data_IF_829463377065
#
_entry.id   IF_829463377065
#
_cell.length_a   1.000
_cell.length_b   1.000
_cell.length_c   1.000
_cell.angle_alpha   90.00
_cell.angle_beta   90.00
_cell.angle_gamma   90.00
#
_symmetry.space_group_name_H-M   'P 1'
#
loop_
_entity.id
_entity.type
_entity.pdbx_description
1 polymer ?
#
# COMPACT_ATOMS: atom_id res chain seq x y z
N UNK A 1 -25.81 0.99 28.32
CA UNK A 1 -24.45 0.51 28.64
C UNK A 1 -24.60 -0.78 29.85
N UNK A 2 -24.34 -1.72 29.83
CA UNK A 2 -24.45 -2.89 31.15
C UNK A 2 -23.66 -2.59 31.86
N UNK A 3 -24.33 -2.83 32.82
CA UNK A 3 -23.86 -2.34 34.30
C UNK A 3 -22.31 -3.26 34.63
N UNK A 4 -22.05 -4.65 34.31
CA UNK A 4 -20.61 -5.48 34.23
C UNK A 4 -20.07 -4.50 33.54
N UNK A 5 -19.84 -4.38 31.94
CA UNK A 5 -19.34 -3.81 31.31
C UNK A 5 -18.84 -2.10 31.75
N UNK A 6 -19.40 -1.32 32.67
CA UNK A 6 -19.13 -0.53 32.82
C UNK A 6 -18.34 -0.87 34.45
N UNK A 7 -18.67 -1.75 34.72
CA UNK A 7 -17.41 -2.29 35.94
C UNK A 7 -16.31 -2.48 35.79
N UNK A 8 -15.92 -3.17 34.05
CA UNK A 8 -15.20 -4.01 33.88
C UNK A 8 -14.37 -2.95 33.46
N UNK A 9 -15.03 -1.45 32.55
CA UNK A 9 -13.97 -0.03 32.21
C UNK A 9 -13.33 0.59 32.97
N UNK A 10 -14.33 0.09 34.47
CA UNK A 10 -13.39 0.98 35.63
C UNK A 10 -12.08 0.22 36.03
N UNK A 11 -12.39 -0.91 36.16
CA UNK A 11 -11.01 -1.84 36.75
C UNK A 11 -9.49 -1.65 35.44
N UNK A 12 -9.88 -1.51 33.98
CA UNK A 12 -9.68 -1.04 33.22
C UNK A 12 -9.19 0.20 33.21
N UNK A 13 -9.38 1.13 33.37
CA UNK A 13 -8.99 2.39 33.59
C UNK A 13 -8.27 2.69 35.44
N UNK A 14 -8.61 1.90 36.04
CA UNK A 14 -7.42 1.66 37.23
C UNK A 14 -5.99 1.09 36.96
N UNK A 15 -6.14 -0.30 36.20
CA UNK A 15 -5.20 -0.87 35.84
C UNK A 15 -3.94 -0.27 34.84
N UNK A 16 -4.82 0.79 33.75
CA UNK A 16 -4.12 1.29 32.72
C UNK A 16 -4.89 2.86 33.16
N UNK A 17 -3.97 3.68 33.71
CA UNK A 17 -4.71 5.27 33.82
C UNK A 17 -4.53 6.24 31.86
N UNK A 18 -5.89 5.96 31.90
CA UNK A 18 -6.29 7.15 31.04
C UNK A 18 -7.21 8.46 31.20
N UNK A 19 -6.98 9.29 30.03
CA UNK A 19 -7.73 10.35 30.01
C UNK A 19 -9.98 10.13 29.68
N UNK A 20 -10.53 11.17 30.24
CA UNK A 20 -11.81 11.00 29.68
C UNK A 20 -11.82 10.77 28.46
N UNK A 21 -11.09 11.46 27.62
CA UNK A 21 -11.57 11.11 26.25
C UNK A 21 -11.26 10.16 25.70
N UNK A 22 -10.45 9.36 26.04
CA UNK A 22 -9.89 7.93 25.41
C UNK A 22 -11.21 6.88 26.58
N UNK A 23 -11.57 7.55 27.65
CA UNK A 23 -12.93 6.83 28.16
C UNK A 23 -14.20 6.69 27.22
N UNK A 24 -14.43 7.81 27.29
CA UNK A 24 -15.55 8.52 26.44
C UNK A 24 -15.74 7.96 24.82
N UNK A 25 -14.26 7.85 23.99
CA UNK A 25 -13.98 7.38 22.90
C UNK A 25 -14.32 5.68 23.20
N UNK A 26 -14.00 5.21 24.10
CA UNK A 26 -14.50 3.36 24.24
C UNK A 26 -15.56 3.20 24.41
N UNK A 27 -16.36 4.17 25.44
CA UNK A 27 -18.13 3.99 25.82
C UNK A 27 -18.60 4.26 24.25
N UNK A 28 -18.26 5.58 23.35
CA UNK A 28 -19.41 5.43 22.39
C UNK A 28 -18.61 4.82 21.25
N UNK A 29 -18.14 3.30 21.42
CA UNK A 29 -17.75 2.47 20.56
C UNK A 29 -19.03 1.11 20.38
N UNK A 30 -18.91 0.47 19.44
CA UNK A 30 -20.01 -0.78 19.58
C UNK A 30 -19.41 -1.90 21.27
N UNK A 31 -20.40 -2.43 21.21
CA UNK A 31 -20.30 -3.56 22.47
C UNK A 31 -18.90 -4.62 21.91
N UNK A 32 -19.00 -4.99 21.11
CA UNK A 32 -18.36 -6.14 20.15
C UNK A 32 -16.78 -5.24 20.35
N UNK A 33 -16.74 -3.74 20.23
CA UNK A 33 -15.11 -2.84 20.04
C UNK A 33 -14.59 -2.96 21.69
N UNK A 34 -15.85 -2.29 22.79
CA UNK A 34 -15.45 -2.57 23.96
C UNK A 34 -14.87 -3.57 24.68
N UNK A 35 -15.25 -5.24 24.51
CA UNK A 35 -15.00 -6.19 24.91
C UNK A 35 -13.88 -6.96 24.05
N UNK A 36 -13.38 -6.35 22.71
CA UNK A 36 -12.33 -6.60 22.37
C UNK A 36 -10.96 -5.59 23.01
N UNK A 37 -11.10 -4.47 23.24
CA UNK A 37 -10.20 -3.67 23.69
C UNK A 37 -10.16 -4.37 25.85
N UNK A 38 -11.37 -4.24 26.07
CA UNK A 38 -10.91 -5.09 27.52
C UNK A 38 -10.61 -6.55 27.66
N UNK A 39 -10.58 -7.44 26.43
CA UNK A 39 -9.60 -8.71 26.72
C UNK A 39 -7.80 -8.27 25.91
N UNK A 40 -7.95 -7.98 24.82
CA UNK A 40 -7.12 -7.79 23.78
C UNK A 40 -5.67 -7.10 24.00
N UNK A 41 -6.38 -5.82 24.73
CA UNK A 41 -5.28 -4.74 24.83
C UNK A 41 -3.95 -4.82 26.05
N UNK A 42 -2.97 -5.20 25.86
CA UNK A 42 -1.46 -5.64 26.20
C UNK A 42 -0.80 -4.53 25.58
N UNK A 43 -0.70 -3.85 26.82
CA UNK A 43 1.01 -2.60 26.34
C UNK A 43 1.87 -3.49 26.22
N UNK A 44 3.00 -2.82 25.38
CA UNK A 44 4.52 -3.14 25.12
C UNK A 44 5.22 -3.00 26.92
N UNK A 45 4.61 -1.83 27.20
CA UNK A 45 5.61 -1.67 28.50
C UNK A 45 4.37 -1.63 29.72
N UNK A 46 4.12 -1.94 30.84
CA UNK A 46 3.25 -1.42 32.32
C UNK A 46 3.93 -0.77 32.67
N UNK A 47 3.22 -0.07 33.48
CA UNK A 47 3.73 1.32 34.22
C UNK A 47 3.70 2.58 33.75
N UNK A 48 3.40 2.95 32.41
CA UNK A 48 3.10 4.08 32.11
C UNK A 48 1.89 5.07 32.49
N UNK A 49 2.29 6.46 32.96
CA UNK A 49 1.34 7.58 33.27
C UNK A 49 -0.09 7.54 33.05
N UNK A 50 0.29 7.52 31.57
CA UNK A 50 -1.21 7.43 30.51
C UNK A 50 -0.89 6.77 29.22
N UNK A 51 -1.99 5.81 29.54
CA UNK A 51 -2.25 5.07 28.05
C UNK A 51 -3.05 5.42 26.94
N UNK A 52 -3.60 6.71 26.81
CA UNK A 52 -4.77 7.28 26.52
C UNK A 52 -4.45 7.69 24.83
N UNK A 53 -3.38 7.48 24.47
CA UNK A 53 -3.21 7.53 22.60
C UNK A 53 -2.67 5.87 22.53
N UNK A 54 -2.32 4.97 23.05
CA UNK A 54 -2.02 3.60 22.79
C UNK A 54 -3.86 3.13 23.09
N UNK A 55 -4.65 3.81 23.76
CA UNK A 55 -5.64 3.03 24.08
C UNK A 55 -6.51 3.52 22.80
N UNK A 56 -6.60 4.59 22.32
CA UNK A 56 -7.27 5.44 21.21
C UNK A 56 -6.72 4.82 20.17
N UNK A 57 -5.43 4.60 19.80
CA UNK A 57 -4.88 4.15 18.60
C UNK A 57 -5.47 2.38 18.26
N UNK A 58 -5.14 1.75 19.81
CA UNK A 58 -6.25 0.43 19.59
C UNK A 58 -8.15 0.26 19.55
N UNK A 59 -8.45 0.97 20.15
CA UNK A 59 -9.66 0.93 20.00
C UNK A 59 -10.39 1.73 18.46
N UNK A 60 -9.43 2.56 17.93
CA UNK A 60 -9.71 2.48 16.70
C UNK A 60 -9.18 1.55 15.66
N UNK A 61 -8.27 0.97 16.19
CA UNK A 61 -8.13 -0.47 15.36
C UNK A 61 -9.24 -1.67 15.36
N UNK A 62 -9.64 -1.46 16.34
CA UNK A 62 -10.81 -2.82 16.69
C UNK A 62 -12.27 -2.48 15.54
N UNK A 63 -12.19 -1.06 16.12
CA UNK A 63 -13.13 -0.59 15.27
C UNK A 63 -13.13 -0.44 13.81
N UNK A 64 -12.63 -0.39 12.86
CA UNK A 64 -12.20 -1.21 11.81
C UNK A 64 -11.93 -2.43 11.36
N UNK A 65 -11.56 -2.95 12.24
CA UNK A 65 -11.73 -4.56 12.33
C UNK A 65 -13.34 -5.48 12.28
N UNK A 66 -13.68 -4.91 13.14
CA UNK A 66 -15.20 -5.08 13.50
C UNK A 66 -16.24 -4.39 12.17
N UNK A 67 -15.64 -3.49 11.38
CA UNK A 67 -16.37 -3.04 10.20
C UNK A 67 -15.92 -3.74 8.86
N UNK A 68 -14.79 -4.00 9.24
CA UNK A 68 -14.00 -5.42 8.19
C UNK A 68 -15.10 -6.80 8.16
N UNK A 69 -14.74 -7.23 9.15
CA UNK A 69 -15.85 -8.64 9.53
C UNK A 69 -17.39 -8.25 9.25
N UNK A 70 -17.70 -7.32 9.60
CA UNK A 70 -19.48 -7.42 9.29
C UNK A 70 -19.39 -7.06 7.27
N UNK A 71 -18.38 -6.39 6.66
CA UNK A 71 -18.77 -6.26 5.34
C UNK A 71 -18.47 -7.61 4.85
N UNK A 72 -17.35 -8.45 5.28
CA UNK A 72 -16.94 -10.16 4.73
C UNK A 72 -17.86 -10.78 5.30
N UNK A 73 -18.96 -10.63 6.55
CA UNK A 73 -19.87 -11.85 7.23
C UNK A 73 -20.95 -11.14 6.23
N UNK A 74 -21.21 -10.26 5.45
CA UNK A 74 -22.47 -10.26 4.84
C UNK A 74 -22.44 -10.63 3.05
N UNK A 75 -21.11 -11.03 2.96
CA UNK A 75 -20.71 -12.19 1.58
C UNK A 75 -20.58 -13.24 1.87
N UNK A 76 -20.30 -14.05 3.24
CA UNK A 76 -20.39 -15.15 3.16
C UNK A 76 -21.33 -16.34 3.95
N UNK A 77 -22.80 -15.29 4.91
CA UNK A 77 -23.17 -16.13 5.26
C UNK A 77 -25.09 -16.71 4.25
N UNK A 78 -24.75 -16.19 2.99
CA UNK A 78 -26.22 -16.56 2.43
C UNK A 78 -25.16 -18.02 1.07
N UNK A 79 -24.46 -18.41 2.19
CA UNK A 79 -24.38 -20.34 0.96
C UNK A 79 -25.45 -21.19 2.10
N UNK A 80 -26.71 -20.79 1.79
CA UNK A 80 -27.49 -21.93 1.66
C UNK A 80 -27.07 -21.82 0.25
N UNK A 81 -26.83 -22.99 -0.55
CA UNK A 81 -27.03 -23.15 -2.10
C UNK A 81 -28.43 -23.93 -2.24
N UNK A 82 -29.23 -22.38 -2.31
CA UNK A 82 -30.63 -23.53 -3.36
C UNK A 82 -29.98 -24.20 -4.41
N UNK A 83 -30.31 -25.50 -4.58
CA UNK A 83 -29.71 -26.60 -5.93
C UNK A 83 -30.12 -24.99 -6.98
N UNK A 84 -29.08 -24.25 -7.41
CA UNK A 84 -29.60 -23.35 -8.35
C UNK A 84 -29.94 -24.12 -9.98
N UNK A 85 -31.22 -24.64 -10.45
CA UNK A 85 -31.13 -25.16 -11.67
C UNK A 85 -30.33 -23.39 -12.72
N UNK A 86 -29.31 -23.68 -13.14
CA UNK A 86 -28.67 -23.24 -14.12
C UNK A 86 -29.44 -22.26 -15.41
N UNK A 87 -31.01 -22.55 -14.96
CA UNK A 87 -31.46 -21.99 -15.74
C UNK A 87 -31.69 -19.77 -15.82
N UNK A 88 -30.87 -19.82 -16.12
CA UNK A 88 -30.88 -17.91 -16.74
C UNK A 88 -32.04 -17.55 -16.26
N UNK A 89 -32.17 -17.12 -15.17
CA UNK A 89 -33.57 -15.93 -14.45
C UNK A 89 -32.72 -14.80 -14.80
N UNK A 90 -33.37 -14.15 -16.02
CA UNK A 90 -32.81 -13.00 -16.25
C UNK A 90 -33.55 -12.28 -15.57
N UNK A 91 -33.06 -11.34 -14.52
CA UNK A 91 -34.00 -10.52 -13.71
C UNK A 91 -35.36 -10.05 -14.71
N UNK A 92 -36.13 -9.87 -13.99
CA UNK A 92 -37.24 -9.40 -14.57
C UNK A 92 -37.33 -7.77 -14.61
N UNK A 93 -37.72 -7.03 -15.61
CA UNK A 93 -38.16 -5.75 -15.97
C UNK A 93 -38.90 -5.23 -15.41
N UNK A 94 -39.49 -5.72 -14.37
CA UNK A 94 -40.61 -5.11 -12.99
C UNK A 94 -39.95 -4.83 -11.74
N UNK A 95 -38.68 -5.50 -11.52
CA UNK A 95 -37.99 -5.87 -10.25
C UNK A 95 -36.26 -4.62 -10.38
N UNK A 96 -36.46 -4.27 -11.93
CA UNK A 96 -35.41 -3.08 -11.40
C UNK A 96 -36.32 -2.09 -11.92
N UNK A 97 -37.49 -2.00 -12.27
CA UNK A 97 -38.32 -0.68 -12.35
C UNK A 97 -38.74 -0.71 -10.95
N UNK A 98 -39.43 -1.45 -9.81
CA UNK A 98 -39.48 -1.21 -8.49
C UNK A 98 -38.24 -1.41 -7.76
N UNK A 99 -36.93 -1.31 -8.30
CA UNK A 99 -35.63 -0.46 -7.65
C UNK A 99 -35.67 0.60 -7.97
N UNK A 100 -36.33 1.31 -8.98
CA UNK A 100 -35.73 2.08 -9.59
C UNK A 100 -37.06 3.26 -9.16
N UNK A 101 -38.28 2.88 -9.05
CA UNK A 101 -39.33 3.36 -8.13
C UNK A 101 -38.71 3.49 -6.81
N UNK A 102 -38.03 2.81 -5.68
CA UNK A 102 -37.79 2.89 -4.65
C UNK A 102 -36.58 3.72 -4.57
N UNK A 103 -35.41 3.73 -5.42
CA UNK A 103 -34.16 4.48 -5.44
C UNK A 103 -34.30 4.87 -6.60
N UNK A 104 -34.66 6.47 -7.33
CA UNK A 104 -34.51 7.20 -8.19
C UNK A 104 -33.19 7.45 -8.42
N UNK A 105 -32.90 6.91 -9.66
CA UNK A 105 -31.79 7.09 -10.81
C UNK A 105 -31.58 7.49 -12.28
N UNK A 106 -30.56 8.08 -12.61
CA UNK A 106 -30.70 8.13 -14.35
C UNK A 106 -30.78 7.20 -15.46
N UNK A 107 -30.97 7.48 -16.54
CA UNK A 107 -31.13 6.17 -17.41
C UNK A 107 -29.76 6.00 -17.66
N UNK A 108 -28.43 6.96 -17.49
CA UNK A 108 -27.05 6.16 -17.14
C UNK A 108 -26.82 5.19 -16.69
N UNK A 109 -27.54 4.99 -15.35
CA UNK A 109 -26.92 4.09 -13.88
C UNK A 109 -28.04 2.85 -14.35
N UNK A 110 -29.22 2.97 -14.82
CA UNK A 110 -30.04 2.08 -15.24
C UNK A 110 -29.65 1.49 -16.51
N UNK A 111 -29.14 1.98 -17.77
CA UNK A 111 -28.24 0.89 -19.08
C UNK A 111 -27.10 0.70 -18.46
N UNK A 112 -26.56 1.27 -17.01
CA UNK A 112 -25.06 0.45 -16.49
C UNK A 112 -25.45 -1.13 -15.73
N UNK A 113 -26.81 -0.37 -15.05
CA UNK A 113 -27.16 -2.48 -14.17
C UNK A 113 -27.57 -3.16 -15.34
N UNK A 114 -28.77 -2.58 -16.38
CA UNK A 114 -28.66 -4.02 -17.21
C UNK A 114 -27.71 -4.20 -18.18
N UNK A 115 -26.86 -3.90 -17.92
CA UNK A 115 -25.93 -3.89 -18.83
C UNK A 115 -24.65 -4.56 -17.92
N UNK A 116 -24.73 -4.97 -16.42
CA UNK A 116 -23.87 -5.74 -15.51
C UNK A 116 -24.42 -7.26 -16.30
N UNK A 117 -23.44 -7.96 -15.28
CA UNK A 117 -23.94 -9.81 -15.83
C UNK A 117 -24.64 -9.69 -14.04
N UNK A 118 -25.43 -10.58 -14.97
CA UNK A 118 -27.00 -11.18 -14.03
C UNK A 118 -26.77 -11.19 -12.53
N UNK A 119 -25.28 -11.82 -12.28
CA UNK A 119 -25.12 -12.21 -10.79
C UNK A 119 -24.93 -10.74 -10.19
N UNK A 120 -24.40 -10.00 -10.77
CA UNK A 120 -23.92 -8.38 -10.24
C UNK A 120 -25.72 -7.82 -10.04
N UNK A 121 -26.25 -7.86 -10.73
CA UNK A 121 -27.29 -7.08 -11.10
C UNK A 121 -28.39 -7.51 -9.60
N UNK A 122 -28.26 -9.19 -9.27
CA UNK A 122 -28.95 -9.22 -8.27
C UNK A 122 -28.25 -9.28 -7.05
N UNK A 123 -26.96 -9.16 -6.71
CA UNK A 123 -26.32 -8.46 -5.49
C UNK A 123 -26.38 -7.30 -5.34
N UNK A 124 -26.75 -6.40 -6.43
CA UNK A 124 -27.57 -4.69 -6.50
C UNK A 124 -28.35 -5.08 -5.87
N UNK A 125 -29.45 -5.27 -6.83
CA UNK A 125 -31.39 -5.74 -6.05
C UNK A 125 -31.40 -6.30 -4.38
N UNK A 126 -30.60 -7.10 -4.38
CA UNK A 126 -30.22 -7.30 -2.76
C UNK A 126 -29.81 -6.96 -1.90
N UNK A 127 -28.54 -6.36 -2.23
CA UNK A 127 -27.58 -5.54 -0.86
C UNK A 127 -27.62 -4.32 -1.04
N UNK A 128 -27.77 -3.49 -2.28
CA UNK A 128 -27.58 -1.86 -1.88
C UNK A 128 -28.66 -1.75 -0.87
N UNK A 129 -28.03 -0.92 0.09
CA UNK A 129 -28.66 0.03 1.02
C UNK A 129 -27.85 1.29 1.06
N UNK A 130 -28.55 2.48 0.47
CA UNK A 130 -27.72 3.70 0.59
C UNK A 130 -27.63 4.35 1.98
N UNK A 131 -26.73 5.01 2.71
CA UNK A 131 -26.08 5.60 4.01
C UNK A 131 -27.47 6.52 4.37
N UNK A 132 -27.81 7.10 3.22
CA UNK A 132 -29.20 7.21 3.94
C UNK A 132 -30.58 7.60 3.01
N UNK A 133 -31.72 7.77 3.31
CA UNK A 133 -32.74 6.75 1.95
C UNK A 133 -33.65 8.41 1.93
N UNK A 134 -34.62 8.52 1.17
CA UNK A 134 -35.27 9.76 0.88
C UNK A 134 -34.18 10.94 -0.48
N UNK A 135 -33.04 10.64 -0.81
CA UNK A 135 -32.24 11.66 -1.98
C UNK A 135 -33.35 11.07 -2.99
N UNK A 136 -33.40 12.79 -3.57
CA UNK A 136 -33.61 12.44 -5.08
C UNK A 136 -32.54 11.99 -6.15
N UNK A 137 -31.94 11.28 -6.06
CA UNK A 137 -30.91 11.16 -7.14
C UNK A 137 -29.91 9.75 -6.59
N UNK A 138 -30.06 8.75 -6.34
CA UNK A 138 -29.36 7.90 -6.31
C UNK A 138 -27.87 7.13 -6.88
N UNK A 139 -27.92 7.76 -8.70
CA UNK A 139 -27.22 7.47 -9.65
C UNK A 139 -25.97 7.44 -9.83
N UNK A 140 -24.96 8.10 -8.83
CA UNK A 140 -23.43 8.24 -8.54
C UNK A 140 -23.57 6.91 -7.63
N UNK A 141 -24.22 6.31 -6.34
CA UNK A 141 -24.11 5.46 -5.69
C UNK A 141 -24.79 4.18 -6.00
N UNK A 142 -25.41 4.33 -6.81
CA UNK A 142 -25.95 3.00 -7.90
C UNK A 142 -24.72 2.53 -8.47
N UNK A 143 -24.31 3.22 -9.18
CA UNK A 143 -22.94 3.03 -10.29
C UNK A 143 -21.95 2.48 -9.28
N UNK A 144 -21.72 3.25 -8.26
CA UNK A 144 -20.30 2.96 -7.50
C UNK A 144 -20.19 1.45 -6.93
N UNK A 145 -21.61 1.54 -6.42
CA UNK A 145 -22.32 0.05 -5.81
C UNK A 145 -21.74 -1.02 -6.97
N UNK A 146 -22.44 -1.19 -7.98
CA UNK A 146 -22.82 -2.08 -8.85
C UNK A 146 -21.26 -1.73 -9.33
N UNK A 147 -20.10 -1.04 -9.60
CA UNK A 147 -19.03 -1.28 -9.84
C UNK A 147 -17.94 -1.88 -8.73
N UNK A 148 -18.45 -2.18 -7.46
CA UNK A 148 -18.05 -2.62 -6.64
C UNK A 148 -18.31 -3.80 -6.44
N UNK A 149 -20.17 -4.19 -6.95
CA UNK A 149 -20.26 -5.70 -6.52
C UNK A 149 -19.15 -6.54 -7.95
N UNK A 150 -19.30 -5.87 -8.90
CA UNK A 150 -18.05 -6.54 -10.33
C UNK A 150 -16.96 -6.66 -10.20
N UNK A 151 -16.12 -6.01 -9.26
CA UNK A 151 -14.95 -5.91 -8.35
C UNK A 151 -14.81 -6.88 -7.34
N UNK A 152 -15.90 -6.85 -6.76
CA UNK A 152 -15.99 -7.90 -5.37
C UNK A 152 -16.31 -8.93 -5.48
N UNK A 153 -16.94 -9.39 -6.61
CA UNK A 153 -17.26 -11.04 -7.49
C UNK A 153 -16.08 -11.05 -7.92
N UNK A 154 -14.49 -11.71 -7.37
CA UNK A 154 -13.53 -12.36 -7.79
C UNK A 154 -14.19 -13.72 -8.55
N UNK A 155 -13.89 -13.13 -10.15
CA UNK A 155 -14.43 -14.02 -11.15
C UNK A 155 -14.73 -15.67 -10.59
N UNK A 156 -16.57 -15.20 -10.07
CA UNK A 156 -17.31 -16.42 -9.69
C UNK A 156 -17.15 -17.48 -10.95
N UNK A 157 -16.41 -17.41 -12.06
CA UNK A 157 -15.83 -18.90 -12.59
C UNK A 157 -16.09 -19.81 -11.47
N UNK A 158 -17.21 -20.23 -11.61
CA UNK A 158 -17.34 -21.45 -10.66
C UNK A 158 -16.92 -22.70 -10.48
N UNK A 159 -16.23 -22.70 -11.56
CA UNK A 159 -14.34 -23.35 -11.80
C UNK A 159 -13.40 -22.95 -10.72
N UNK A 160 -13.45 -21.87 -10.13
CA UNK A 160 -12.34 -20.86 -8.77
C UNK A 160 -12.05 -21.67 -8.13
N UNK A 161 -12.72 -22.37 -7.21
CA UNK A 161 -11.97 -23.58 -5.94
C UNK A 161 -11.53 -24.55 -6.33
N UNK A 162 -11.36 -25.14 -7.38
CA UNK A 162 -10.79 -25.66 -7.75
C UNK A 162 -9.81 -24.72 -8.11
N UNK A 163 -8.26 -24.52 -7.31
CA UNK A 163 -7.34 -24.32 -7.76
C UNK A 163 -6.88 -24.17 -9.25
N UNK A 164 -5.95 -23.28 -10.02
CA UNK A 164 -5.79 -23.78 -11.21
C UNK A 164 -5.60 -25.01 -12.09
N UNK A 165 -5.92 -25.00 -13.14
CA UNK A 165 -6.08 -26.56 -13.46
C UNK A 165 -4.77 -27.01 -13.70
N UNK A 166 -4.32 -28.18 -13.48
CA UNK A 166 -3.30 -28.69 -13.71
C UNK A 166 -3.09 -28.66 -14.95
N UNK A 167 -3.86 -28.53 -15.99
CA UNK A 167 -3.14 -28.14 -17.55
C UNK A 167 -2.97 -26.83 -17.66
N UNK A 168 -3.60 -25.77 -17.23
CA UNK A 168 -3.06 -24.85 -16.93
C UNK A 168 -1.11 -24.49 -16.00
N UNK A 169 -1.33 -24.83 -14.93
CA UNK A 169 -0.37 -25.07 -14.58
C UNK A 169 0.49 -25.90 -14.73
N UNK A 170 0.23 -27.01 -15.76
CA UNK A 170 1.60 -27.27 -17.14
C UNK A 170 1.91 -26.75 -17.53
N UNK A 171 1.60 -26.08 -19.07
CA UNK A 171 1.41 -24.80 -19.58
C UNK A 171 2.27 -24.09 -18.87
N UNK A 172 1.85 -23.67 -17.80
CA UNK A 172 3.23 -22.66 -17.20
C UNK A 172 4.43 -23.14 -17.18
N UNK A 173 4.64 -24.18 -16.80
CA UNK A 173 5.90 -24.86 -16.34
C UNK A 173 6.10 -24.93 -17.57
N UNK A 174 5.61 -25.43 -18.39
CA UNK A 174 6.55 -25.59 -20.03
C UNK A 174 6.91 -24.22 -21.09
N UNK A 175 6.13 -22.90 -20.08
CA UNK A 175 6.68 -21.60 -20.84
C UNK A 175 7.15 -21.02 -19.83
N UNK A 176 7.61 -21.06 -18.50
CA UNK A 176 8.61 -20.73 -17.23
C UNK A 176 9.31 -22.46 -16.58
N UNK A 177 10.11 -21.96 -17.59
CA UNK A 177 11.28 -23.43 -16.84
C UNK A 177 11.60 -22.84 -15.40
N UNK A 178 11.44 -23.88 -14.19
CA UNK A 178 12.04 -23.32 -12.90
C UNK A 178 11.77 -25.06 -11.80
N UNK A 179 12.81 -25.07 -11.25
CA UNK A 179 13.37 -26.12 -10.42
C UNK A 179 12.05 -26.82 -9.64
N UNK A 180 12.39 -28.19 -9.14
CA UNK A 180 11.56 -28.86 -8.09
C UNK A 180 10.89 -28.01 -7.24
N UNK A 181 12.23 -27.31 -6.41
CA UNK A 181 11.75 -26.58 -5.49
C UNK A 181 11.20 -25.24 -4.97
N UNK A 182 10.89 -24.68 -6.49
CA UNK A 182 9.95 -23.68 -6.74
C UNK A 182 8.70 -24.02 -7.01
N UNK A 183 8.83 -24.93 -7.84
CA UNK A 183 7.22 -26.38 -7.55
C UNK A 183 6.62 -26.24 -6.10
N UNK A 184 7.58 -27.15 -5.64
CA UNK A 184 6.88 -27.53 -4.22
C UNK A 184 6.29 -26.44 -3.40
N UNK A 185 7.36 -25.01 -3.36
CA UNK A 185 7.19 -23.82 -3.13
C UNK A 185 5.90 -22.88 -3.09
N UNK A 186 5.27 -23.30 -5.10
CA UNK A 186 4.24 -22.58 -5.34
C UNK A 186 3.01 -23.45 -4.90
N UNK A 187 3.17 -24.69 -5.08
CA UNK A 187 1.77 -25.86 -4.35
C UNK A 187 1.78 -25.57 -3.17
N UNK A 188 2.51 -25.52 -2.13
CA UNK A 188 2.58 -24.89 -0.89
C UNK A 188 2.34 -23.70 -0.64
N UNK A 189 1.63 -22.38 -1.64
CA UNK A 189 1.54 -21.60 -1.55
C UNK A 189 -0.43 -21.83 -1.40
N UNK A 190 -0.84 -20.61 -0.66
CA UNK A 190 -1.99 -20.37 -0.74
C UNK A 190 -2.59 -20.52 -2.19
N UNK A 191 -4.26 -20.99 -2.59
CA UNK A 191 -4.38 -20.99 -3.54
C UNK A 191 -4.36 -19.83 -4.47
N UNK A 192 -5.07 -18.87 -3.79
CA UNK A 192 -4.78 -17.19 -4.21
C UNK A 192 -3.33 -16.49 -4.80
N UNK A 193 -2.39 -16.89 -3.90
CA UNK A 193 -1.21 -16.74 -4.72
C UNK A 193 -0.94 -17.22 -5.20
N UNK A 194 -0.88 -18.68 -6.11
CA UNK A 194 -0.82 -19.40 -6.92
C UNK A 194 -1.78 -19.10 -8.12
N UNK A 195 -2.50 -18.99 -7.91
CA UNK A 195 -3.21 -18.12 -9.37
C UNK A 195 -3.09 -17.14 -9.60
N UNK A 196 -2.70 -15.88 -8.75
CA UNK A 196 -2.11 -14.43 -9.05
C UNK A 196 -0.50 -14.89 -9.83
N UNK A 197 -0.10 -15.73 -9.17
CA UNK A 197 1.13 -15.70 -9.92
C UNK A 197 0.99 -16.07 -11.27
N UNK A 198 -0.01 -17.59 -11.40
CA UNK A 198 0.13 -17.85 -13.23
C UNK A 198 -0.53 -16.73 -13.96
N UNK A 199 -1.46 -15.94 -13.41
CA UNK A 199 -2.13 -15.29 -13.89
C UNK A 199 -1.32 -14.05 -14.54
N UNK A 200 -0.25 -13.27 -13.82
CA UNK A 200 0.25 -12.00 -13.25
C UNK A 200 1.61 -11.86 -13.62
N UNK A 201 2.38 -13.31 -13.47
CA UNK A 201 3.77 -13.39 -13.54
C UNK A 201 3.90 -13.43 -15.20
N UNK A 202 5.05 -11.54 -15.49
CA UNK A 202 5.33 -11.48 -16.32
C UNK A 202 7.46 -11.05 -16.20
N UNK A 203 7.35 -12.42 -16.39
CA UNK A 203 9.22 -11.67 -16.60
C UNK A 203 9.95 -10.81 -17.49
N UNK A 204 11.12 -9.97 -16.87
CA UNK A 204 11.28 -8.97 -17.21
C UNK A 204 12.03 -9.04 -19.08
N UNK A 205 12.22 -10.48 -19.01
CA UNK A 205 12.57 -11.30 -20.26
C UNK A 205 12.37 -12.75 -20.48
N UNK A 206 11.58 -13.06 -21.51
CA UNK A 206 11.63 -13.77 -22.06
C UNK A 206 12.50 -15.13 -22.54
N UNK A 207 12.05 -16.55 -22.63
CA UNK A 207 13.18 -17.58 -23.30
C UNK A 207 14.38 -17.65 -22.43
N UNK A 208 14.46 -17.35 -20.68
CA UNK A 208 15.45 -18.02 -19.74
C UNK A 208 15.47 -19.21 -19.43
N UNK A 209 16.94 -19.83 -19.12
CA UNK A 209 16.86 -21.53 -19.28
C UNK A 209 15.97 -21.45 -17.17
N UNK A 210 15.71 -20.47 -16.35
CA UNK A 210 15.84 -20.90 -15.41
C UNK A 210 14.79 -19.77 -14.97
N UNK A 211 13.40 -20.14 -14.44
CA UNK A 211 12.34 -18.82 -13.71
C UNK A 211 12.54 -18.72 -12.10
N UNK A 212 13.57 -19.76 -11.58
CA UNK A 212 13.07 -20.02 -10.41
C UNK A 212 13.21 -18.85 -9.15
N UNK A 213 14.07 -18.28 -9.06
CA UNK A 213 14.42 -17.01 -8.26
C UNK A 213 13.34 -15.71 -8.47
N UNK A 214 13.05 -15.64 -9.49
CA UNK A 214 12.17 -14.63 -10.38
C UNK A 214 10.77 -14.98 -9.47
N UNK A 215 10.10 -16.10 -9.82
CA UNK A 215 9.32 -16.85 -9.25
C UNK A 215 9.18 -17.03 -7.85
N UNK A 216 9.93 -17.02 -7.15
CA UNK A 216 9.92 -17.05 -6.01
C UNK A 216 9.76 -16.02 -5.07
N UNK A 217 10.62 -14.72 -5.53
CA UNK A 217 10.80 -13.37 -5.48
C UNK A 217 9.11 -13.16 -5.64
N UNK A 218 8.59 -13.47 -7.01
CA UNK A 218 7.58 -12.71 -7.35
C UNK A 218 5.60 -13.17 -6.49
N UNK A 219 6.36 -14.42 -5.60
CA UNK A 219 5.11 -15.10 -4.90
C UNK A 219 5.46 -14.41 -3.88
N UNK A 220 6.92 -14.35 -2.82
CA UNK A 220 6.56 -13.66 -1.77
C UNK A 220 6.38 -11.84 -2.02
N UNK A 221 6.35 -11.50 -2.86
CA UNK A 221 5.70 -10.00 -3.15
C UNK A 221 4.40 -10.24 -3.27
N UNK A 222 3.78 -11.18 -4.08
CA UNK A 222 2.11 -11.14 -4.13
C UNK A 222 1.42 -11.45 -2.40
N UNK A 223 2.61 -11.94 -1.45
CA UNK A 223 2.15 -12.91 -0.46
C UNK A 223 2.41 -11.72 0.82
N UNK A 224 3.26 -10.69 0.33
CA UNK A 224 3.44 -9.12 1.19
C UNK A 224 2.73 -8.75 0.79
N UNK A 225 2.06 -8.34 -0.25
CA UNK A 225 0.85 -7.13 -0.86
C UNK A 225 -0.32 -7.73 -0.48
N UNK A 226 -0.89 -8.98 -0.49
CA UNK A 226 -1.81 -9.35 0.38
C UNK A 226 -2.01 -9.07 1.94
N UNK A 227 -0.99 -8.77 2.68
CA UNK A 227 0.13 -8.74 4.02
C UNK A 227 -0.59 -7.42 4.52
N UNK A 228 -1.09 -6.73 3.37
CA UNK A 228 -0.59 -5.34 3.74
C UNK A 228 -2.22 -4.61 4.40
N UNK A 229 -3.44 -4.99 4.86
CA UNK A 229 -4.19 -4.47 5.40
C UNK A 229 -4.32 -4.47 7.15
N UNK A 230 -4.23 -5.82 8.17
CA UNK A 230 -3.96 -5.86 9.22
C UNK A 230 -2.71 -6.02 10.15
N UNK A 231 -1.97 -5.29 9.62
CA UNK A 231 -1.07 -5.03 10.38
C UNK A 231 0.56 -4.11 10.23
N UNK A 232 0.61 -3.44 9.26
CA UNK A 232 1.56 -2.28 9.33
C UNK A 232 1.11 -1.06 9.70
N UNK A 233 1.05 -0.90 11.09
CA UNK A 233 1.73 0.35 12.02
C UNK A 233 2.49 -0.17 12.68
N UNK A 234 3.46 0.92 12.59
CA UNK A 234 4.92 0.99 13.60
C UNK A 234 6.09 -0.06 12.81
N UNK A 235 6.47 0.45 12.68
CA UNK A 235 8.47 0.23 12.52
C UNK A 235 8.29 1.68 13.25
N UNK A 236 9.02 1.63 14.36
CA UNK A 236 9.22 2.37 15.00
C UNK A 236 11.10 2.83 14.72
N UNK A 237 10.80 4.24 14.27
CA UNK A 237 13.04 4.41 14.21
C UNK A 237 13.32 4.54 15.78
N UNK A 238 14.45 3.68 15.68
CA UNK A 238 14.95 3.46 16.97
C UNK A 238 16.54 4.41 16.98
N UNK A 239 15.81 5.63 17.94
CA UNK A 239 16.67 6.13 18.39
C UNK A 239 16.33 7.58 19.34
N UNK A 240 17.03 7.63 20.76
CA UNK A 240 17.42 8.25 21.83
C UNK A 240 17.10 9.77 22.22
N UNK A 241 17.01 9.49 23.63
CA UNK A 241 17.28 10.86 24.45
C UNK A 241 16.67 12.27 24.13
N UNK A 242 16.28 12.34 25.68
CA UNK A 242 15.46 13.86 26.15
C UNK A 242 16.30 14.70 26.14
N UNK A 243 16.13 15.87 26.78
CA UNK A 243 14.80 16.61 27.10
C UNK A 243 14.51 18.06 27.01
N UNK A 244 13.09 18.58 26.80
CA UNK A 244 12.88 19.96 26.92
C UNK A 244 13.01 21.17 26.41
N UNK A 245 11.77 21.43 25.96
CA UNK A 245 11.32 22.63 25.87
C UNK A 245 10.53 23.51 25.55
N UNK A 246 9.99 24.83 26.25
CA UNK A 246 8.31 25.15 26.40
C UNK A 246 8.03 26.16 24.88
N UNK A 247 7.02 26.14 24.34
CA UNK A 247 6.20 26.78 23.59
C UNK A 247 6.04 28.36 23.51
N UNK A 248 6.79 29.07 22.49
CA UNK A 248 6.61 30.57 22.06
C UNK A 248 5.40 30.76 21.46
N UNK A 249 4.22 31.49 21.96
CA UNK A 249 3.52 32.46 20.90
C UNK A 249 2.73 32.46 19.94
N UNK A 250 1.81 32.44 19.43
CA UNK A 250 0.84 32.92 18.78
C UNK A 250 1.30 33.80 17.46
N UNK A 251 1.79 34.20 16.08
CA UNK A 251 2.10 35.08 15.82
C UNK A 251 0.54 35.77 14.64
N UNK A 252 0.18 36.67 15.07
CA UNK A 252 -0.78 37.17 13.98
C UNK A 252 -0.90 37.34 12.45
N UNK A 253 -1.70 37.18 11.29
CA UNK A 253 -1.92 37.40 10.39
C UNK A 253 -1.17 38.38 9.22
N UNK A 254 -0.58 39.24 8.59
CA UNK A 254 -0.22 39.69 7.18
C UNK A 254 1.41 39.78 6.97
N UNK A 255 1.42 40.07 5.52
CA UNK A 255 2.31 39.59 4.41
C UNK A 255 3.14 39.13 3.99
N UNK A 256 2.26 38.23 2.83
CA UNK A 256 3.31 37.70 2.12
C UNK A 256 4.22 38.43 1.14
N UNK A 257 5.20 38.42 1.17
CA UNK A 257 6.45 39.24 -0.09
C UNK A 257 6.12 38.12 -1.51
N UNK A 258 5.42 39.00 -2.24
CA UNK A 258 6.13 38.35 -3.53
C UNK A 258 7.26 37.93 -3.72
N UNK A 259 6.58 36.54 -4.48
CA UNK A 259 7.81 35.31 -4.68
C UNK A 259 8.00 35.91 -6.10
N UNK A 260 9.57 36.24 -6.54
CA UNK A 260 10.06 36.26 -7.60
C UNK A 260 9.38 35.44 -8.66
N UNK A 261 9.54 35.28 -9.89
CA UNK A 261 9.63 33.94 -10.55
C UNK A 261 10.96 32.74 -10.33
N UNK A 262 10.22 31.84 -11.33
CA UNK A 262 11.45 31.01 -11.09
C UNK A 262 12.39 31.16 -11.94
N UNK A 263 13.67 31.05 -11.70
CA UNK A 263 14.63 30.66 -12.35
C UNK A 263 14.88 29.64 -13.96
N UNK A 264 14.72 30.49 -15.11
CA UNK A 264 15.30 29.36 -16.04
C UNK A 264 15.74 27.86 -16.01
N UNK A 265 15.34 26.98 -16.73
CA UNK A 265 16.29 25.54 -16.41
C UNK A 265 17.60 25.62 -16.73
N UNK A 266 18.84 25.28 -16.37
CA UNK A 266 19.91 25.40 -16.14
C UNK A 266 19.90 24.81 -17.49
N UNK A 267 21.31 25.00 -18.27
CA UNK A 267 21.50 24.57 -20.12
C UNK A 267 22.14 23.26 -19.53
N UNK A 268 21.81 22.02 -20.34
CA UNK A 268 21.57 20.56 -20.19
C UNK A 268 23.37 20.75 -20.56
N UNK A 269 24.34 20.33 -19.97
CA UNK A 269 25.41 19.92 -19.89
C UNK A 269 25.77 18.53 -20.62
N UNK A 270 26.02 18.97 -22.34
CA UNK A 270 26.12 18.08 -23.11
C UNK A 270 27.81 17.63 -23.32
N UNK A 271 28.55 17.09 -22.23
CA UNK A 271 29.71 17.10 -22.07
C UNK A 271 29.97 15.96 -23.34
N UNK A 272 31.39 16.47 -23.62
CA UNK A 272 32.09 16.43 -24.92
C UNK A 272 32.75 15.26 -24.16
N UNK A 273 32.90 13.92 -24.79
CA UNK A 273 33.72 12.90 -24.42
C UNK A 273 35.25 13.16 -25.05
N UNK A 274 35.78 13.63 -23.79
CA UNK A 274 37.27 13.87 -23.94
C UNK A 274 38.05 12.65 -23.23
N UNK A 275 39.07 11.72 -23.90
CA UNK A 275 39.25 10.70 -23.65
C UNK A 275 40.67 11.09 -22.99
N UNK A 276 40.78 10.87 -21.73
CA UNK A 276 41.76 11.06 -20.87
C UNK A 276 42.34 10.00 -19.52
N UNK A 277 43.84 9.84 -20.18
CA UNK A 277 44.94 8.79 -19.34
C UNK A 277 44.52 9.11 -17.97
N UNK A 278 44.87 8.15 -17.31
CA UNK A 278 44.72 8.01 -15.91
C UNK A 278 46.10 8.98 -15.02
N UNK A 279 45.62 9.67 -14.19
CA UNK A 279 46.44 9.52 -13.00
C UNK A 279 46.66 11.39 -12.76
N UNK A 280 46.00 12.24 -12.12
CA UNK A 280 45.45 13.12 -11.73
C UNK A 280 44.22 14.18 -11.53
N UNK A 281 42.92 12.86 -11.49
CA UNK A 281 41.62 13.45 -11.30
C UNK A 281 41.07 13.87 -9.89
N UNK A 282 41.33 13.73 -9.05
CA UNK A 282 40.86 13.92 -7.42
C UNK A 282 40.42 15.09 -7.14
N UNK A 283 41.05 16.44 -7.74
CA UNK A 283 41.00 17.54 -7.42
C UNK A 283 39.67 18.05 -8.31
N UNK A 284 39.23 17.46 -9.29
CA UNK A 284 38.23 18.21 -10.12
C UNK A 284 36.96 17.73 -8.95
N UNK A 285 36.70 16.47 -8.71
CA UNK A 285 35.69 15.80 -8.16
C UNK A 285 35.33 16.53 -6.70
N UNK A 286 36.18 17.56 -6.36
CA UNK A 286 35.40 18.38 -4.84
C UNK A 286 35.00 19.31 -5.24
N UNK A 287 35.17 20.30 -6.06
CA UNK A 287 34.49 21.10 -6.59
C UNK A 287 32.89 21.27 -6.90
N UNK A 288 32.84 20.05 -7.69
CA UNK A 288 31.50 19.48 -8.44
C UNK A 288 30.80 19.12 -7.09
N UNK A 289 31.13 18.62 -5.99
CA UNK A 289 30.40 18.08 -4.99
C UNK A 289 29.93 19.55 -4.43
N UNK A 290 30.65 20.45 -4.09
CA UNK A 290 30.24 21.84 -3.20
C UNK A 290 29.32 22.44 -4.15
N UNK A 291 29.13 22.58 -5.28
CA UNK A 291 28.42 22.93 -5.97
C UNK A 291 27.15 21.86 -6.13
N UNK A 292 27.57 20.47 -6.43
CA UNK A 292 25.93 19.88 -5.82
C UNK A 292 25.35 20.17 -4.42
N UNK A 293 26.28 20.34 -3.17
CA UNK A 293 25.92 20.90 -2.20
C UNK A 293 25.24 22.12 -2.01
N UNK A 294 25.42 23.29 -2.89
CA UNK A 294 25.01 23.92 -2.96
C UNK A 294 23.37 24.42 -4.13
N UNK A 295 23.50 23.82 -4.84
CA UNK A 295 21.71 23.11 -5.48
C UNK A 295 20.94 22.58 -4.94
N UNK A 296 21.65 21.36 -3.94
CA UNK A 296 20.42 20.44 -3.25
C UNK A 296 21.22 20.66 -1.61
N UNK A 297 20.57 21.72 -0.88
CA UNK A 297 21.07 22.14 0.68
C UNK A 297 20.99 20.41 1.19
N UNK A 298 21.83 20.50 2.12
CA UNK A 298 22.06 18.89 2.79
C UNK A 298 23.11 19.32 4.08
N UNK A 299 22.89 18.46 4.97
CA UNK A 299 23.90 18.62 6.60
C UNK A 299 25.44 18.10 5.72
N UNK A 300 26.42 18.48 6.89
CA UNK A 300 27.62 17.64 6.99
C UNK A 300 27.51 16.29 6.59
N UNK A 301 26.36 15.54 7.38
CA UNK A 301 26.78 14.05 7.11
C UNK A 301 26.73 13.35 5.94
N UNK A 302 25.46 14.09 5.27
CA UNK A 302 25.25 13.59 3.83
C UNK A 302 26.45 14.03 3.17
N UNK A 303 26.98 15.27 3.33
CA UNK A 303 27.88 15.23 2.13
C UNK A 303 29.20 15.03 2.48
N UNK A 304 29.66 14.39 3.68
CA UNK A 304 30.46 13.46 3.99
C UNK A 304 30.70 12.30 3.91
N UNK A 305 29.14 11.60 3.75
CA UNK A 305 29.06 10.76 3.27
C UNK A 305 28.77 10.20 1.56
N UNK A 306 28.75 11.27 0.96
CA UNK A 306 28.54 11.32 -0.41
C UNK A 306 30.20 11.85 -1.08
N UNK A 307 31.20 12.41 0.01
CA UNK A 307 32.84 12.83 0.07
C UNK A 307 33.23 11.15 -0.26
N UNK A 308 32.67 10.30 1.10
CA UNK A 308 33.24 9.13 0.94
C UNK A 308 32.97 8.29 0.35
N UNK A 309 31.77 8.36 -0.63
CA UNK A 309 31.26 7.35 -1.92
C UNK A 309 32.51 7.32 -2.67
N UNK A 310 32.18 5.71 -3.19
CA UNK A 310 33.13 5.44 -4.45
C UNK A 310 33.20 6.37 -5.80
N UNK A 311 34.37 6.82 -6.20
CA UNK A 311 33.96 7.89 -7.65
C UNK A 311 32.89 7.73 -8.55
N UNK A 312 32.49 6.14 -8.45
CA UNK A 312 31.75 6.24 -9.54
C UNK A 312 30.35 6.73 -8.85
N UNK A 313 30.05 5.93 -7.75
CA UNK A 313 28.95 6.93 -6.97
C UNK A 313 28.48 8.22 -7.09
N UNK A 314 29.83 8.79 -6.51
CA UNK A 314 29.57 10.41 -6.71
C UNK A 314 29.20 10.55 -8.20
N UNK A 315 29.64 10.24 -9.48
CA UNK A 315 29.16 10.67 -10.27
C UNK A 315 28.09 10.48 -11.00
N UNK A 316 27.13 9.09 -10.67
CA UNK A 316 26.01 8.99 -10.90
C UNK A 316 24.98 9.46 -10.22
N UNK A 317 25.64 10.26 -8.72
CA UNK A 317 24.75 11.23 -7.86
C UNK A 317 24.62 12.26 -8.80
N UNK A 318 25.68 13.13 -8.90
CA UNK A 318 25.88 14.09 -9.47
C UNK A 318 25.14 14.39 -11.04
N UNK A 319 25.33 13.40 -11.83
CA UNK A 319 24.49 13.37 -13.48
C UNK A 319 23.20 12.91 -12.86
N UNK A 320 22.61 12.22 -12.23
CA UNK A 320 21.30 11.72 -12.24
C UNK A 320 20.32 11.75 -11.05
N UNK A 321 20.92 12.41 -9.96
CA UNK A 321 19.94 12.94 -8.70
C UNK A 321 18.82 14.06 -9.12
N UNK A 322 17.60 13.32 -8.97
CA UNK A 322 16.67 14.41 -9.84
C UNK A 322 15.54 14.15 -8.58
N UNK A 323 15.09 14.79 -8.01
CA UNK A 323 14.31 14.67 -6.62
C UNK A 323 12.93 15.08 -6.97
N UNK A 324 12.08 14.45 -6.81
CA UNK A 324 10.37 14.47 -7.24
C UNK A 324 9.67 15.76 -6.39
N UNK A 325 10.15 15.45 -5.26
CA UNK A 325 10.12 16.79 -4.27
C UNK A 325 10.82 17.91 -4.08
N UNK A 326 10.63 18.89 -4.48
CA UNK A 326 11.19 20.37 -3.81
C UNK A 326 11.49 20.33 -2.05
N UNK A 327 12.31 20.18 -1.58
CA UNK A 327 12.67 19.92 -0.35
C UNK A 327 13.52 20.88 0.71
N UNK A 328 13.58 21.46 1.44
CA UNK A 328 14.16 22.28 2.07
C UNK A 328 15.47 21.27 2.70
N UNK A 329 15.31 20.03 2.83
CA UNK A 329 16.80 19.52 3.23
C UNK A 329 16.51 17.85 2.96
N UNK A 330 17.79 18.24 1.30
CA UNK A 330 17.97 16.64 0.68
C UNK A 330 19.07 15.42 1.12
N UNK A 331 19.46 15.56 2.45
CA UNK A 331 20.60 14.90 3.54
C UNK A 331 19.48 13.33 2.96
N UNK A 332 18.44 12.68 3.26
CA UNK A 332 17.96 11.83 3.43
C UNK A 332 18.01 11.31 2.21
N UNK A 333 17.58 12.36 1.06
CA UNK A 333 17.08 11.74 -0.10
C UNK A 333 18.57 11.33 -1.55
N UNK A 334 19.79 12.36 -1.07
CA UNK A 334 20.64 12.09 -1.49
C UNK A 334 21.53 10.65 -1.01
N UNK A 335 21.40 10.24 0.30
CA UNK A 335 21.43 9.46 0.97
C UNK A 335 21.02 8.09 0.43
N UNK A 336 19.67 8.24 0.17
CA UNK A 336 19.30 7.15 -0.24
C UNK A 336 19.27 6.82 -1.55
N UNK A 337 19.72 8.05 -2.29
CA UNK A 337 19.87 7.19 -3.49
C UNK A 337 21.37 6.84 -4.35
N UNK A 338 22.50 7.33 -3.38
CA UNK A 338 23.93 7.37 -2.87
C UNK A 338 23.96 5.37 -2.86
N UNK A 339 23.07 5.40 -1.77
CA UNK A 339 22.90 3.46 -1.16
C UNK A 339 22.36 2.75 -2.35
N UNK A 340 21.64 3.21 -2.92
CA UNK A 340 20.98 2.76 -4.02
C UNK A 340 21.49 2.29 -5.61
N UNK A 341 22.29 3.35 -5.64
CA UNK A 341 23.61 3.53 -6.97
C UNK A 341 24.50 2.21 -6.40
N UNK A 342 25.24 2.16 -5.06
CA UNK A 342 26.00 0.96 -4.44
C UNK A 342 25.20 -0.44 -4.20
N UNK A 343 24.34 -0.71 -3.82
CA UNK A 343 23.37 -1.86 -3.91
C UNK A 343 23.46 -1.98 -5.59
N UNK A 344 22.97 -1.84 -6.80
CA UNK A 344 22.90 -1.55 -7.91
C UNK A 344 24.30 -2.58 -8.32
N UNK A 345 25.30 -1.82 -7.87
CA UNK A 345 26.32 -2.64 -8.05
C UNK A 345 26.50 -3.76 -7.52
N UNK A 346 26.36 -3.70 -6.28
CA UNK A 346 26.15 -5.42 -5.14
C UNK A 346 25.39 -6.20 -6.35
N UNK A 347 24.52 -6.09 -6.57
CA UNK A 347 23.52 -6.60 -7.05
C UNK A 347 23.76 -7.14 -8.15
N UNK A 348 24.72 -6.22 -9.05
CA UNK A 348 24.92 -6.62 -10.66
C UNK A 348 26.10 -7.15 -10.87
N UNK A 349 26.79 -7.43 -9.95
CA UNK A 349 28.25 -8.09 -10.11
C UNK A 349 28.48 -9.03 -11.08
N UNK A 350 27.21 -9.56 -11.74
CA UNK A 350 27.99 -10.58 -12.77
C UNK A 350 27.87 -10.48 -14.27
N UNK A 351 26.51 -9.33 -14.76
CA UNK A 351 26.55 -9.04 -16.44
C UNK A 351 26.46 -7.49 -16.46
N UNK A 352 27.44 -6.70 -16.16
CA UNK A 352 27.24 -5.43 -17.35
C UNK A 352 28.80 -6.10 -18.38
N UNK A 353 29.14 -6.51 -18.86
CA UNK A 353 29.97 -5.92 -20.02
C UNK A 353 29.93 -4.59 -20.46
N UNK A 354 30.74 -4.10 -19.38
CA UNK A 354 31.24 -2.44 -19.88
C UNK A 354 32.32 -2.92 -20.80
N UNK A 355 32.57 -3.18 -21.77
CA UNK A 355 33.19 -3.19 -23.05
C UNK A 355 34.79 -2.72 -22.19
N UNK A 356 35.63 -3.47 -22.00
CA UNK A 356 36.99 -3.64 -21.77
C UNK A 356 37.46 -2.85 -23.21
N UNK A 357 38.08 -1.41 -23.02
CA UNK A 357 38.84 -1.50 -24.01
C UNK A 357 39.81 -1.79 -24.31
N UNK A 358 40.22 -2.84 -25.17
CA UNK A 358 41.89 -3.39 -24.82
C UNK A 358 42.54 -2.28 -25.45
N UNK A 359 43.25 -2.25 -24.59
CA UNK A 359 44.87 -0.91 -24.75
C UNK A 359 45.86 -1.66 -25.97
#
# INVERSE_FOLDING_TARGET
MDEALASDLHHFRSRYPFDDDAYNYIVNSSIEVQHEVLRDFKPRQEGEEDYSALIMGFTKKRRQSVKERQLNSFSGAYFYEPSFNEQDVSLTEAELQAFRDRYPFDEDAHRYIVSSPPHVQREILRTFKPPREGEEDYSALVISFAKRCRNAVPSLDLSTSRGPSGREYEAFRDRYPFDDDTHNYLQSSPPEVRRQVLQSFKPPREGEADYSALLISFCKKIRDQRLPQLGRGFQVPRSLSAPGYQPPRQQPPWHQPHQPPPPPPPPRFRGARASHVDGFQRSSDESALRMFRQRYPMDDRAFDFLKSAQPWVQQEVLENFAPQRLDSDYSALVIAFAKKCRERDQAGGLDTKRPRLAY
#
